data_IF_454456778267
#
_entry.id   IF_454456778267
#
_cell.length_a   1.000
_cell.length_b   1.000
_cell.length_c   1.000
_cell.angle_alpha   90.00
_cell.angle_beta   90.00
_cell.angle_gamma   90.00
#
_symmetry.space_group_name_H-M   'P 1'
#
loop_
_entity.id
_entity.type
_entity.pdbx_description
1 polymer ?
#
# COMPACT_ATOMS: atom_id res chain seq x y z
N UNK A 1 32.80 27.23 -28.49
CA UNK A 1 33.49 26.29 -27.37
C UNK A 1 32.78 27.05 -25.79
N UNK A 2 31.72 26.85 -25.63
CA UNK A 2 31.30 27.95 -24.27
C UNK A 2 31.65 26.51 -23.38
N UNK A 3 32.97 27.45 -22.35
CA UNK A 3 33.83 26.74 -21.34
C UNK A 3 32.69 26.34 -20.09
N UNK A 4 32.91 25.08 -19.56
CA UNK A 4 32.31 24.61 -18.47
C UNK A 4 32.59 24.69 -16.77
N UNK A 5 32.37 25.89 -16.32
CA UNK A 5 32.46 26.00 -15.20
C UNK A 5 31.00 26.73 -14.18
N UNK A 6 29.99 25.62 -14.14
CA UNK A 6 28.65 26.54 -12.73
C UNK A 6 28.34 25.01 -12.85
N UNK A 7 28.56 24.43 -11.57
CA UNK A 7 28.53 23.01 -10.95
C UNK A 7 29.32 23.66 -9.42
N UNK A 8 28.46 24.13 -8.32
CA UNK A 8 29.39 24.05 -6.99
C UNK A 8 28.95 25.08 -6.16
N UNK A 9 27.81 25.68 -6.61
CA UNK A 9 27.27 27.33 -5.60
C UNK A 9 26.07 26.81 -5.15
N UNK A 10 25.89 25.36 -4.76
CA UNK A 10 24.32 25.38 -4.49
C UNK A 10 24.21 24.25 -2.95
N UNK A 11 25.43 24.12 -2.81
CA UNK A 11 25.83 23.16 -1.54
C UNK A 11 26.48 24.32 -0.14
N UNK A 12 26.42 25.13 -0.38
CA UNK A 12 26.60 26.25 1.36
C UNK A 12 25.79 26.34 1.74
N UNK A 13 24.57 25.83 1.26
CA UNK A 13 23.29 26.92 1.97
C UNK A 13 22.68 25.92 3.03
N UNK A 14 23.10 24.76 2.78
CA UNK A 14 22.18 22.99 3.58
C UNK A 14 22.81 23.13 4.65
N UNK A 15 24.25 23.25 5.59
CA UNK A 15 25.03 22.84 6.43
C UNK A 15 24.56 24.06 7.70
N UNK A 16 23.71 25.31 7.76
CA UNK A 16 23.92 26.15 8.48
C UNK A 16 22.37 25.99 9.07
N UNK A 17 21.40 25.13 8.44
CA UNK A 17 19.98 24.96 8.97
C UNK A 17 19.95 24.08 10.42
N UNK A 18 20.93 22.84 9.57
CA UNK A 18 20.55 21.16 10.81
C UNK A 18 21.54 22.09 11.88
N UNK A 19 21.51 23.03 12.54
CA UNK A 19 21.99 22.91 13.62
C UNK A 19 20.93 24.10 14.50
N UNK A 20 20.06 24.10 14.45
CA UNK A 20 19.04 24.69 15.10
C UNK A 20 17.68 24.25 15.64
N UNK A 21 17.85 23.05 15.45
CA UNK A 21 16.59 22.01 15.99
C UNK A 21 16.95 21.17 17.09
N UNK A 22 18.44 20.96 17.48
CA UNK A 22 18.94 19.95 18.77
C UNK A 22 18.48 20.95 20.19
N UNK A 23 17.83 21.48 20.19
CA UNK A 23 17.58 22.10 21.72
C UNK A 23 16.50 22.46 21.50
N UNK A 24 15.66 22.35 22.71
CA UNK A 24 14.35 22.07 23.29
C UNK A 24 13.62 21.21 23.00
N UNK A 25 13.49 19.99 24.32
CA UNK A 25 12.40 19.44 24.97
C UNK A 25 13.27 18.78 26.52
N UNK A 26 14.01 19.24 26.62
CA UNK A 26 14.85 18.64 28.07
C UNK A 26 13.98 19.37 29.16
N UNK A 27 12.74 19.09 29.58
CA UNK A 27 12.50 19.03 31.43
C UNK A 27 11.17 19.11 31.47
N UNK A 28 11.29 17.33 31.75
CA UNK A 28 10.27 17.36 33.30
C UNK A 28 11.30 15.97 33.65
N UNK A 29 11.61 16.33 35.36
CA UNK A 29 12.37 15.38 35.78
C UNK A 29 11.20 14.48 36.47
N UNK A 30 11.08 13.36 36.23
CA UNK A 30 10.64 12.29 37.37
C UNK A 30 11.39 11.57 38.62
N UNK A 31 10.63 11.68 39.43
CA UNK A 31 11.20 11.16 40.65
C UNK A 31 12.01 10.17 40.79
N UNK A 32 12.67 9.81 41.92
CA UNK A 32 13.31 8.38 42.32
C UNK A 32 12.54 8.02 43.29
N UNK A 33 12.19 7.14 43.39
CA UNK A 33 11.60 6.36 44.65
C UNK A 33 12.09 4.95 44.48
N UNK A 34 12.63 4.31 45.08
CA UNK A 34 13.28 2.75 45.61
C UNK A 34 12.40 2.26 46.49
N UNK A 35 12.03 1.16 46.46
CA UNK A 35 12.16 -0.25 47.67
C UNK A 35 11.13 -1.17 47.18
N UNK A 36 11.60 -2.45 46.66
CA UNK A 36 11.17 -3.43 47.67
C UNK A 36 10.07 -3.73 47.92
N UNK A 37 9.39 -5.32 47.40
CA UNK A 37 9.52 -6.47 48.43
C UNK A 37 8.18 -7.12 47.86
N UNK A 38 8.68 -8.65 47.99
CA UNK A 38 8.21 -9.70 47.54
C UNK A 38 6.31 -10.37 48.73
N UNK A 39 5.52 -10.45 47.66
CA UNK A 39 5.02 -11.51 48.20
C UNK A 39 4.10 -12.93 46.87
N UNK A 40 4.68 -13.64 46.94
CA UNK A 40 4.12 -14.90 46.14
C UNK A 40 2.23 -14.96 46.85
N UNK A 41 1.98 -15.62 45.86
CA UNK A 41 0.50 -17.14 46.08
C UNK A 41 0.01 -17.02 45.26
N UNK A 42 -0.11 -18.61 45.09
CA UNK A 42 -0.47 -19.38 43.91
C UNK A 42 -1.88 -19.01 44.11
N UNK A 43 -3.38 -19.42 42.86
CA UNK A 43 -4.48 -20.49 42.90
C UNK A 43 -4.60 -20.43 41.57
N UNK A 44 -4.04 -21.64 41.12
CA UNK A 44 -5.47 -22.59 40.71
C UNK A 44 -6.46 -22.65 39.73
N UNK A 45 -6.48 -23.07 38.53
CA UNK A 45 -7.16 -23.69 37.60
C UNK A 45 -8.55 -23.16 37.88
N UNK A 46 -9.12 -23.61 36.42
CA UNK A 46 -10.44 -23.51 36.19
C UNK A 46 -10.62 -24.02 34.76
N UNK A 47 -10.92 -25.73 34.61
CA UNK A 47 -11.54 -26.01 33.58
C UNK A 47 -13.26 -25.95 33.42
N UNK A 48 -13.79 -25.63 32.34
CA UNK A 48 -15.59 -26.13 32.38
C UNK A 48 -15.88 -25.57 31.13
N UNK A 49 -16.04 -27.38 30.23
CA UNK A 49 -16.51 -27.77 29.58
C UNK A 49 -17.37 -26.99 28.54
N UNK A 50 -17.42 -26.61 26.93
CA UNK A 50 -18.24 -27.04 25.88
C UNK A 50 -20.18 -27.61 26.21
N UNK A 51 -21.03 -27.45 25.10
CA UNK A 51 -20.71 -26.70 23.98
C UNK A 51 -22.18 -27.08 23.19
N UNK A 52 -22.50 -26.41 22.01
CA UNK A 52 -23.71 -26.31 21.53
C UNK A 52 -23.97 -26.18 20.07
N UNK A 53 -24.58 -26.76 19.31
CA UNK A 53 -24.89 -27.37 17.82
C UNK A 53 -25.19 -26.46 16.87
N UNK A 54 -24.84 -26.45 15.41
CA UNK A 54 -25.30 -25.79 14.61
C UNK A 54 -24.97 -26.97 13.82
N UNK A 55 -26.08 -27.81 13.31
CA UNK A 55 -27.06 -28.59 12.07
C UNK A 55 -26.54 -27.81 10.90
N UNK A 56 -25.42 -29.06 9.72
CA UNK A 56 -25.60 -29.05 8.61
C UNK A 56 -26.87 -29.76 8.19
N UNK A 57 -26.80 -29.50 6.61
CA UNK A 57 -27.55 -30.53 5.46
C UNK A 57 -28.28 -29.39 4.65
N UNK A 58 -28.82 -29.79 3.16
CA UNK A 58 -27.98 -29.79 2.01
C UNK A 58 -28.90 -29.30 0.82
N UNK A 59 -27.94 -28.87 -0.63
CA UNK A 59 -28.62 -29.43 -1.83
C UNK A 59 -28.99 -28.64 -3.10
N UNK A 60 -28.42 -28.31 -3.92
CA UNK A 60 -29.25 -28.29 -5.68
C UNK A 60 -28.41 -27.22 -6.36
N UNK A 61 -27.52 -27.34 -7.34
CA UNK A 61 -28.04 -27.77 -8.58
C UNK A 61 -28.62 -26.40 -9.52
N UNK A 62 -28.23 -26.00 -10.52
CA UNK A 62 -27.18 -26.47 -12.27
C UNK A 62 -26.69 -25.13 -13.19
N UNK A 63 -25.69 -25.32 -13.43
CA UNK A 63 -25.53 -25.22 -14.88
C UNK A 63 -26.11 -24.05 -15.84
N UNK A 64 -25.75 -23.32 -16.18
CA UNK A 64 -25.06 -23.17 -17.84
C UNK A 64 -25.13 -21.50 -18.19
N UNK A 65 -23.57 -21.58 -19.00
CA UNK A 65 -23.90 -20.77 -20.05
C UNK A 65 -24.56 -20.94 -21.58
N UNK A 66 -24.17 -20.17 -22.05
CA UNK A 66 -23.16 -19.28 -22.82
C UNK A 66 -23.46 -17.78 -24.07
N UNK A 67 -22.19 -17.59 -24.45
CA UNK A 67 -21.46 -16.59 -25.66
C UNK A 67 -22.57 -15.43 -25.99
N UNK A 68 -22.02 -14.46 -26.28
CA UNK A 68 -20.84 -14.06 -27.16
C UNK A 68 -20.32 -12.04 -27.03
N UNK A 69 -20.03 -11.54 -26.97
CA UNK A 69 -19.15 -10.97 -28.20
C UNK A 69 -17.75 -9.97 -27.85
N UNK A 70 -17.16 -10.46 -28.19
CA UNK A 70 -15.96 -9.51 -28.24
C UNK A 70 -15.89 -8.49 -29.57
N UNK A 71 -14.94 -7.47 -29.32
CA UNK A 71 -14.04 -7.33 -30.45
C UNK A 71 -12.78 -6.91 -30.07
N UNK A 72 -12.13 -7.41 -30.92
CA UNK A 72 -10.30 -7.88 -31.19
C UNK A 72 -9.50 -6.27 -31.48
N UNK A 73 -8.67 -5.64 -30.88
CA UNK A 73 -7.72 -5.29 -31.48
C UNK A 73 -6.41 -5.13 -31.28
N UNK A 74 -5.64 -6.48 -32.21
CA UNK A 74 -4.28 -6.57 -31.62
C UNK A 74 -3.55 -5.12 -31.96
N UNK A 75 -2.70 -4.42 -31.36
CA UNK A 75 -1.55 -3.79 -31.59
C UNK A 75 -1.06 -3.44 -29.97
N UNK A 76 0.04 -4.30 -29.55
CA UNK A 76 1.07 -3.62 -29.36
C UNK A 76 2.10 -4.71 -27.92
N UNK A 77 2.46 -5.64 -28.52
CA UNK A 77 3.60 -6.55 -27.88
C UNK A 77 4.86 -5.07 -27.34
N UNK A 78 5.50 -4.83 -25.94
CA UNK A 78 6.22 -6.05 -25.39
C UNK A 78 6.02 -5.70 -23.80
N UNK A 79 4.87 -4.91 -23.51
CA UNK A 79 4.64 -4.66 -22.19
C UNK A 79 3.60 -5.04 -21.12
N UNK A 80 2.30 -5.83 -22.09
CA UNK A 80 1.45 -5.95 -22.08
C UNK A 80 1.08 -7.69 -21.18
N UNK A 81 1.59 -8.19 -21.15
CA UNK A 81 1.09 -10.03 -20.51
C UNK A 81 1.10 -9.58 -19.22
N UNK A 82 1.33 -8.64 -17.81
CA UNK A 82 1.03 -8.56 -16.57
C UNK A 82 -0.39 -8.06 -16.35
N UNK A 83 -0.92 -7.20 -17.37
CA UNK A 83 -2.50 -6.48 -17.59
C UNK A 83 -3.50 -7.34 -17.74
N UNK A 84 -3.50 -8.77 -18.06
CA UNK A 84 -4.43 -9.70 -18.17
C UNK A 84 -5.04 -10.17 -17.19
N UNK A 85 -3.97 -10.42 -16.07
CA UNK A 85 -5.03 -11.05 -15.10
C UNK A 85 -5.69 -10.52 -13.71
N UNK A 86 -5.91 -8.68 -13.97
CA UNK A 86 -5.72 -7.98 -13.21
C UNK A 86 -7.24 -7.62 -13.66
N UNK A 87 -8.01 -7.36 -13.02
CA UNK A 87 -9.80 -7.02 -13.88
C UNK A 87 -10.12 -5.54 -14.05
N UNK A 88 -10.19 -5.12 -14.85
CA UNK A 88 -10.53 -3.79 -15.94
C UNK A 88 -10.84 -2.81 -15.31
N UNK A 89 -11.45 -2.59 -14.12
CA UNK A 89 -11.50 -1.59 -13.19
C UNK A 89 -10.08 -1.13 -12.71
N UNK A 90 -9.32 -1.78 -12.18
CA UNK A 90 -7.96 -1.73 -11.58
C UNK A 90 -6.82 -0.77 -13.00
N UNK A 91 -7.14 -1.25 -13.78
CA UNK A 91 -6.23 -0.38 -15.50
C UNK A 91 -7.19 0.74 -15.36
N UNK A 92 -8.46 0.71 -15.08
CA UNK A 92 -9.15 2.06 -15.53
C UNK A 92 -8.75 2.77 -14.54
N UNK A 93 -8.15 2.43 -13.12
CA UNK A 93 -7.85 3.66 -11.93
C UNK A 93 -5.99 4.09 -12.51
N UNK A 94 -5.71 2.55 -12.79
CA UNK A 94 -4.04 2.82 -13.18
C UNK A 94 -3.74 4.06 -14.52
N UNK A 95 -4.84 4.02 -15.34
CA UNK A 95 -4.43 4.93 -16.54
C UNK A 95 -4.83 6.33 -16.26
N UNK A 96 -6.17 6.43 -14.67
CA UNK A 96 -5.97 7.64 -14.03
C UNK A 96 -4.98 8.28 -13.12
N UNK A 97 -4.31 7.34 -12.70
CA UNK A 97 -3.49 7.42 -11.89
C UNK A 97 -1.86 7.72 -12.51
N UNK A 98 -1.76 7.22 -13.99
CA UNK A 98 -0.49 7.37 -14.54
C UNK A 98 -0.66 8.92 -15.11
N UNK A 99 -2.46 9.04 -15.19
CA UNK A 99 -2.22 10.46 -15.73
C UNK A 99 -2.41 11.72 -15.24
N UNK A 100 -2.16 11.38 -13.81
CA UNK A 100 -2.02 12.46 -12.35
C UNK A 100 -3.83 12.66 -12.24
N UNK A 101 -4.36 12.15 -12.67
CA UNK A 101 -5.94 12.79 -12.13
C UNK A 101 -6.79 11.74 -11.27
N UNK A 102 -6.36 10.78 -11.13
CA UNK A 102 -6.68 10.17 -9.63
C UNK A 102 -5.84 10.68 -8.36
N UNK A 103 -6.54 10.60 -6.67
CA UNK A 103 -7.93 10.22 -6.56
C UNK A 103 -9.11 11.60 -7.03
N UNK A 104 -8.38 12.35 -7.16
CA UNK A 104 -9.81 13.80 -7.98
C UNK A 104 -10.98 13.17 -8.77
N UNK A 105 -10.26 13.04 -10.14
CA UNK A 105 -11.39 12.26 -11.21
C UNK A 105 -12.20 11.25 -10.25
N UNK A 106 -11.69 10.49 -9.16
CA UNK A 106 -13.21 9.77 -8.41
C UNK A 106 -14.40 10.52 -8.00
N UNK A 107 -14.27 11.93 -7.94
CA UNK A 107 -15.12 12.73 -7.05
C UNK A 107 -15.50 12.15 -6.03
N UNK A 108 -15.30 11.16 -4.85
CA UNK A 108 -15.55 10.64 -3.79
C UNK A 108 -14.33 11.33 -2.68
N UNK A 109 -15.35 12.37 -1.91
CA UNK A 109 -14.31 12.58 -0.58
C UNK A 109 -13.94 11.37 0.20
N UNK A 110 -12.83 11.50 0.13
CA UNK A 110 -11.75 9.96 1.71
C UNK A 110 -11.53 9.48 0.41
N UNK A 111 -11.61 9.19 -0.84
CA UNK A 111 -10.57 8.33 -1.68
C UNK A 111 -8.79 8.50 -1.66
N UNK A 112 -8.05 7.93 -1.78
CA UNK A 112 -6.67 8.42 -1.14
C UNK A 112 -5.60 8.09 -2.36
N UNK A 113 -4.74 8.63 -2.69
CA UNK A 113 -3.51 7.86 -3.15
C UNK A 113 -2.65 9.24 -3.42
N UNK A 114 -1.39 8.31 -3.99
CA UNK A 114 -0.80 9.39 -3.85
C UNK A 114 1.05 9.57 -2.39
N UNK A 115 0.12 8.57 -1.36
CA UNK A 115 1.38 8.72 -0.42
C UNK A 115 2.22 7.42 -0.57
N UNK A 116 3.06 7.79 0.47
CA UNK A 116 4.79 6.47 0.41
C UNK A 116 4.09 5.09 0.77
N UNK A 117 4.19 4.21 0.01
CA UNK A 117 4.64 2.90 0.23
C UNK A 117 5.60 2.57 0.57
N UNK A 118 5.85 1.98 2.10
CA UNK A 118 7.16 1.88 2.46
C UNK A 118 7.56 0.54 2.60
N UNK A 119 6.37 -0.55 1.73
CA UNK A 119 7.07 -1.62 2.06
C UNK A 119 7.89 -2.30 2.90
N UNK A 120 7.64 -1.87 4.02
CA UNK A 120 7.84 -2.44 5.17
C UNK A 120 8.34 -3.99 5.80
N UNK A 121 7.21 -4.99 4.82
CA UNK A 121 7.22 -6.32 4.74
C UNK A 121 8.29 -6.94 3.48
N UNK A 122 8.54 -5.89 2.86
CA UNK A 122 9.31 -6.04 1.65
C UNK A 122 8.94 -7.59 0.62
N UNK A 123 7.59 -7.18 0.35
CA UNK A 123 6.56 -7.60 -0.32
C UNK A 123 7.14 -7.27 -2.05
N UNK A 124 7.43 -6.55 -2.05
CA UNK A 124 7.96 -5.70 -3.60
C UNK A 124 9.40 -5.85 -3.82
N UNK A 125 9.90 -5.76 -4.93
CA UNK A 125 10.67 -5.56 -5.11
C UNK A 125 11.49 -4.11 -4.67
N UNK A 126 12.92 -4.50 -3.85
CA UNK A 126 13.17 -2.84 -3.35
C UNK A 126 14.40 -2.18 -4.33
N UNK A 127 14.72 -2.81 -5.53
CA UNK A 127 15.80 -2.60 -6.25
C UNK A 127 15.04 -2.62 -7.55
N UNK A 128 15.14 -1.99 -8.84
CA UNK A 128 14.20 -1.95 -9.72
C UNK A 128 15.70 -2.17 -10.81
N UNK A 129 15.03 -2.67 -12.30
CA UNK A 129 16.06 -3.20 -12.93
C UNK A 129 17.33 -2.50 -13.33
N UNK A 130 16.92 -1.11 -13.36
CA UNK A 130 17.92 -0.40 -13.56
C UNK A 130 18.85 -0.22 -12.37
N UNK A 131 19.09 -1.03 -11.01
CA UNK A 131 19.87 -1.11 -9.55
C UNK A 131 19.89 -0.22 -9.38
N UNK A 132 18.86 1.02 -9.42
CA UNK A 132 18.30 1.78 -8.11
C UNK A 132 17.24 1.75 -6.77
N UNK A 133 17.16 1.77 -6.14
CA UNK A 133 16.15 1.82 -4.87
C UNK A 133 14.55 2.20 -5.64
N UNK A 134 13.67 1.70 -5.80
CA UNK A 134 12.55 1.57 -5.53
C UNK A 134 11.69 2.57 -4.61
N UNK A 135 11.40 3.46 -5.04
CA UNK A 135 9.95 4.12 -4.22
C UNK A 135 8.69 4.25 -4.72
N UNK A 136 7.79 4.00 -3.66
CA UNK A 136 6.35 3.33 -4.13
C UNK A 136 5.19 4.04 -3.18
N UNK A 137 4.46 4.55 -4.18
CA UNK A 137 2.85 5.11 -3.83
C UNK A 137 2.07 4.42 -4.12
N UNK A 138 1.01 4.39 -2.71
CA UNK A 138 -0.33 3.65 -2.84
C UNK A 138 -1.21 4.63 -3.35
N UNK A 139 -2.13 3.56 -4.04
CA UNK A 139 -3.10 4.20 -4.47
C UNK A 139 -4.59 3.39 -4.15
N UNK A 140 -5.82 3.76 -3.63
CA UNK A 140 -7.40 3.22 -3.41
C UNK A 140 -7.78 3.13 -5.41
N UNK A 141 -8.08 1.51 -4.95
CA UNK A 141 -7.64 1.20 -6.86
C UNK A 141 -10.42 1.32 -6.79
N UNK A 142 -10.79 2.05 -6.09
CA UNK A 142 -11.91 2.28 -5.96
C UNK A 142 -12.36 3.34 -5.65
N UNK A 143 -13.34 4.31 -5.64
CA UNK A 143 -13.99 5.29 -4.97
C UNK A 143 -14.65 4.97 -3.54
N UNK A 144 -14.17 5.98 -2.94
CA UNK A 144 -14.66 5.39 -1.09
C UNK A 144 -16.18 6.17 -1.31
N UNK A 145 -17.16 4.94 -0.73
CA UNK A 145 -18.48 5.19 -0.64
C UNK A 145 -18.94 5.84 0.36
N UNK A 146 -19.84 6.54 0.35
CA UNK A 146 -19.88 7.31 1.94
C UNK A 146 -20.61 6.63 2.67
N UNK A 147 -20.34 7.52 4.44
CA UNK A 147 -20.64 6.15 5.46
C UNK A 147 -19.85 4.81 5.43
N UNK A 148 -19.25 4.64 4.28
CA UNK A 148 -17.94 3.35 4.71
C UNK A 148 -16.22 3.72 4.53
N UNK A 149 -15.88 2.78 5.63
CA UNK A 149 -14.27 3.00 4.96
C UNK A 149 -13.54 3.09 3.98
N UNK A 150 -12.69 2.73 3.57
CA UNK A 150 -11.63 2.21 2.57
C UNK A 150 -11.79 0.79 2.12
N UNK A 151 -11.70 0.14 1.23
CA UNK A 151 -12.15 -1.26 0.94
C UNK A 151 -10.62 -1.66 1.40
N UNK A 152 -10.20 -2.80 0.79
CA UNK A 152 -8.42 -3.59 0.77
C UNK A 152 -7.99 -3.09 -0.46
N UNK A 153 -9.06 -2.72 -1.80
CA UNK A 153 -8.15 -2.67 -2.61
C UNK A 153 -6.64 -1.65 -2.99
N UNK A 154 -5.90 -2.22 -3.44
CA UNK A 154 -4.90 -1.04 -3.52
C UNK A 154 -3.92 -1.43 -5.32
N UNK A 155 -4.19 -0.44 -5.87
CA UNK A 155 -2.61 -0.27 -6.83
C UNK A 155 -1.32 -0.05 -6.13
N UNK A 156 0.00 -0.24 -6.01
CA UNK A 156 1.42 0.39 -5.97
C UNK A 156 1.81 0.53 -6.74
N UNK A 157 2.34 1.86 -7.11
CA UNK A 157 3.20 2.42 -8.14
C UNK A 157 4.68 2.79 -7.84
N UNK A 158 5.29 1.98 -8.85
CA UNK A 158 6.93 2.43 -8.50
C UNK A 158 7.68 3.45 -9.44
N UNK A 159 8.63 4.40 -8.35
CA UNK A 159 9.21 5.17 -9.50
C UNK A 159 10.46 4.61 -10.81
N UNK A 160 10.11 3.38 -10.68
CA UNK A 160 11.23 2.82 -11.38
C UNK A 160 10.04 2.52 -12.57
N UNK A 161 8.50 2.97 -12.44
CA UNK A 161 7.69 2.57 -13.43
C UNK A 161 6.94 1.22 -13.57
N UNK A 162 7.07 0.42 -12.51
CA UNK A 162 6.62 -0.79 -12.30
C UNK A 162 5.28 -0.80 -11.85
N UNK A 163 3.96 -1.53 -11.66
CA UNK A 163 2.90 -1.11 -10.67
C UNK A 163 2.44 -2.39 -10.38
N UNK A 164 1.87 -2.84 -9.47
CA UNK A 164 1.25 -3.92 -8.86
C UNK A 164 -0.29 -3.66 -8.24
N UNK A 165 -0.90 -4.56 -8.03
CA UNK A 165 -2.07 -4.24 -7.55
C UNK A 165 -2.84 -5.88 -6.26
N UNK A 166 -3.06 -5.22 -5.03
CA UNK A 166 -3.12 -5.70 -4.22
C UNK A 166 -5.27 -5.93 -3.71
N UNK A 167 -5.66 -6.77 -3.74
CA UNK A 167 -6.79 -7.27 -3.24
C UNK A 167 -6.98 -7.25 -2.00
N UNK A 168 -6.13 -7.60 -1.03
CA UNK A 168 -5.69 -8.10 0.65
C UNK A 168 -4.95 -7.41 1.39
N UNK A 169 -5.13 -6.12 0.94
CA UNK A 169 -4.77 -5.10 1.62
C UNK A 169 -3.29 -5.46 1.82
N UNK A 170 -2.55 -5.60 1.07
CA UNK A 170 -1.12 -5.68 1.08
C UNK A 170 -0.34 -6.89 1.51
N UNK A 171 -0.83 -8.26 1.63
CA UNK A 171 -1.07 -9.09 2.08
C UNK A 171 -0.40 -9.92 0.56
N UNK A 172 -0.92 -10.20 -0.53
CA UNK A 172 -0.60 -10.19 -1.47
C UNK A 172 -0.27 -9.25 -2.87
N UNK A 173 0.38 -9.51 -3.98
CA UNK A 173 0.49 -8.73 -5.28
C UNK A 173 0.50 -9.89 -6.60
N UNK A 174 -0.15 -9.13 -7.55
CA UNK A 174 -0.02 -9.26 -8.73
C UNK A 174 0.32 -7.78 -9.72
N UNK A 175 1.47 -8.34 -10.05
CA UNK A 175 2.36 -7.43 -11.10
C UNK A 175 1.27 -7.05 -12.06
N UNK A 176 1.02 -5.39 -12.69
CA UNK A 176 0.11 -5.29 -13.88
C UNK A 176 0.68 -4.45 -14.69
N UNK A 177 2.35 -3.92 -14.14
CA UNK A 177 3.33 -2.95 -15.44
C UNK A 177 4.33 -3.21 -14.96
#
# INVERSE_FOLDING_TARGET
MPSAKTRNAIITVVVAVVALVLAVTLSSRDSDSSASSASSSSVTKSASVQPSSARAKPGATTKAAPSSSEPSSSAAKTTQQASTDAPARVLATLVEIDAGRWPDSANAPGTKGGITFRNSEGRLPAVGAGGGRVVYQEWDVNAKKNGQGRDAERIVTGNDGSAWYTLDHYDTFVRIR
#
